data_IF_438455645669
#
_entry.id   IF_438455645669
#
_cell.length_a   1.000
_cell.length_b   1.000
_cell.length_c   1.000
_cell.angle_alpha   90.00
_cell.angle_beta   90.00
_cell.angle_gamma   90.00
#
_symmetry.space_group_name_H-M   'P 1'
#
loop_
_entity.id
_entity.type
_entity.pdbx_description
1 polymer ?
#
# COMPACT_ATOMS: atom_id res chain seq x y z
N UNK A 1 0.53 -22.52 -1.78
CA UNK A 1 1.17 -21.10 -1.92
C UNK A 1 -0.24 -20.49 -1.69
N UNK A 2 -1.02 -19.45 -0.84
CA UNK A 2 -1.46 -18.71 -1.34
C UNK A 2 -1.66 -17.75 -3.02
N UNK A 3 -2.49 -17.87 -4.06
CA UNK A 3 -2.36 -16.66 -5.10
C UNK A 3 -2.31 -15.60 -4.53
N UNK A 4 -1.01 -14.50 -4.84
CA UNK A 4 -0.63 -12.95 -4.49
C UNK A 4 -2.27 -12.49 -4.56
N UNK A 5 -3.18 -12.83 -5.83
CA UNK A 5 -4.62 -12.27 -6.09
C UNK A 5 -5.49 -12.26 -4.70
N UNK A 6 -5.13 -13.94 -3.96
CA UNK A 6 -5.83 -13.86 -3.25
C UNK A 6 -5.52 -13.55 -1.42
N UNK A 7 -3.73 -13.37 -1.68
CA UNK A 7 -3.63 -12.70 -0.60
C UNK A 7 -3.93 -11.43 -0.76
N UNK A 8 -3.87 -10.85 -1.40
CA UNK A 8 -4.17 -9.15 -1.80
C UNK A 8 -5.73 -8.81 -1.68
N UNK A 9 -6.71 -9.58 -2.06
CA UNK A 9 -7.96 -9.67 -2.14
C UNK A 9 -8.58 -10.50 -1.49
N UNK A 10 -8.15 -10.98 -0.30
CA UNK A 10 -9.15 -11.36 0.50
C UNK A 10 -8.09 -11.46 2.15
N UNK A 11 -7.09 -11.58 2.17
CA UNK A 11 -6.50 -11.14 3.15
C UNK A 11 -6.50 -9.75 3.63
N UNK A 12 -5.60 -9.02 2.78
CA UNK A 12 -6.01 -7.64 3.04
C UNK A 12 -6.98 -6.47 3.22
N UNK A 13 -8.27 -7.46 2.47
CA UNK A 13 -9.40 -6.81 2.79
C UNK A 13 -10.40 -7.59 3.98
N UNK A 14 -10.11 -8.34 4.92
CA UNK A 14 -10.61 -8.38 6.03
C UNK A 14 -11.56 -7.74 6.38
N UNK A 15 -12.57 -7.85 6.89
CA UNK A 15 -13.33 -6.98 7.26
C UNK A 15 -13.21 -6.59 8.67
N UNK A 16 -12.63 -7.76 9.85
CA UNK A 16 -11.80 -7.21 11.65
C UNK A 16 -10.42 -6.48 10.90
N UNK A 17 -10.37 -5.22 11.04
CA UNK A 17 -9.23 -4.94 11.06
C UNK A 17 -8.12 -5.46 11.59
N UNK A 18 -7.96 -5.70 12.86
CA UNK A 18 -6.97 -7.10 13.66
C UNK A 18 -6.35 -8.72 13.11
N UNK A 19 -7.41 -8.76 11.86
CA UNK A 19 -6.93 -10.26 11.01
C UNK A 19 -6.39 -9.52 9.86
N UNK A 20 -6.11 -8.78 9.40
CA UNK A 20 -5.79 -7.86 8.41
C UNK A 20 -3.67 -7.79 8.51
N UNK A 21 -3.31 -8.12 7.63
CA UNK A 21 -1.84 -8.34 7.87
C UNK A 21 -1.35 -6.96 8.11
N UNK A 22 0.33 -6.62 9.04
CA UNK A 22 0.34 -5.54 9.04
C UNK A 22 1.19 -5.19 7.51
N UNK A 23 1.68 -3.62 7.67
CA UNK A 23 2.67 -3.44 6.32
C UNK A 23 3.53 -4.11 6.12
N UNK A 24 4.27 -4.74 7.10
CA UNK A 24 5.68 -5.52 7.10
C UNK A 24 5.62 -6.85 6.64
N UNK A 25 4.51 -7.65 6.95
CA UNK A 25 4.14 -8.83 6.35
C UNK A 25 3.52 -8.73 4.94
N UNK A 26 2.69 -7.39 4.57
CA UNK A 26 2.91 -7.42 3.09
C UNK A 26 3.62 -6.86 2.26
N UNK A 27 4.85 -6.54 3.06
CA UNK A 27 6.11 -6.57 1.78
C UNK A 27 6.78 -7.69 1.99
N UNK A 28 6.43 -8.22 2.69
CA UNK A 28 7.51 -9.37 3.16
C UNK A 28 6.96 -10.46 1.75
N UNK A 29 5.57 -10.76 1.80
CA UNK A 29 4.42 -11.68 1.00
C UNK A 29 5.32 -11.10 -0.56
N UNK A 30 5.17 -9.80 -0.65
CA UNK A 30 5.54 -9.14 -2.07
C UNK A 30 6.83 -9.47 -2.78
N UNK A 31 7.95 -9.34 -1.25
CA UNK A 31 9.16 -9.81 -2.27
C UNK A 31 9.57 -10.90 -2.82
N UNK A 32 8.69 -12.04 -1.74
CA UNK A 32 9.04 -13.61 -1.87
C UNK A 32 8.58 -13.49 -3.35
N UNK A 33 7.65 -13.02 -4.18
CA UNK A 33 7.53 -12.82 -5.53
C UNK A 33 8.21 -12.63 -6.62
N UNK A 34 8.75 -11.27 -6.01
CA UNK A 34 9.83 -10.55 -7.19
C UNK A 34 11.29 -11.37 -6.97
N UNK A 35 11.20 -12.40 -6.17
CA UNK A 35 12.52 -13.40 -6.29
C UNK A 35 12.04 -14.76 -7.03
N UNK A 36 10.70 -15.37 -7.12
CA UNK A 36 10.64 -16.15 -7.67
C UNK A 36 9.99 -15.90 -9.18
N UNK A 37 9.56 -14.57 -9.61
CA UNK A 37 9.59 -14.09 -10.75
C UNK A 37 10.75 -13.11 -10.65
N UNK A 38 11.43 -13.08 -11.96
CA UNK A 38 12.73 -12.30 -12.21
C UNK A 38 12.23 -11.43 -13.13
N UNK A 39 10.96 -10.58 -12.59
CA UNK A 39 10.43 -9.45 -13.05
C UNK A 39 12.38 -7.97 -12.77
N UNK A 40 12.87 -8.60 -13.79
CA UNK A 40 13.88 -6.63 -13.79
C UNK A 40 12.97 -5.56 -13.86
N UNK A 41 12.48 -5.49 -12.72
CA UNK A 41 12.09 -4.08 -12.26
C UNK A 41 13.52 -3.46 -12.31
N UNK A 42 13.52 -2.85 -13.77
CA UNK A 42 14.11 -1.23 -13.95
C UNK A 42 13.73 -0.45 -13.06
N UNK A 43 14.83 -0.83 -11.68
CA UNK A 43 14.24 0.54 -10.65
C UNK A 43 14.59 1.45 -11.35
N UNK A 44 13.54 2.36 -12.10
CA UNK A 44 14.09 3.81 -12.31
C UNK A 44 14.11 4.92 -11.50
N UNK A 45 15.24 5.26 -11.13
CA UNK A 45 15.70 5.96 -10.23
C UNK A 45 14.97 7.40 -10.37
N UNK A 46 14.88 7.99 -11.70
CA UNK A 46 14.03 9.15 -11.61
C UNK A 46 12.33 9.17 -11.90
N UNK A 47 11.72 8.28 -11.56
CA UNK A 47 10.02 7.83 -11.39
C UNK A 47 10.14 8.45 -9.97
N UNK A 48 11.02 7.52 -8.92
CA UNK A 48 11.76 7.34 -7.54
C UNK A 48 11.52 9.45 -6.79
N UNK A 49 12.12 9.84 -7.81
CA UNK A 49 12.03 11.61 -7.34
C UNK A 49 11.44 12.08 -7.81
N UNK A 50 10.41 11.67 -8.55
CA UNK A 50 9.51 12.29 -9.04
C UNK A 50 8.08 12.27 -8.32
N UNK A 51 8.01 11.09 -7.97
CA UNK A 51 6.75 10.24 -6.63
C UNK A 51 7.42 11.34 -5.54
N UNK A 52 8.55 11.68 -4.83
CA UNK A 52 8.69 11.93 -3.85
C UNK A 52 9.02 13.28 -3.55
N UNK A 53 9.02 14.37 -4.97
CA UNK A 53 8.80 15.37 -4.98
C UNK A 53 7.14 15.96 -5.02
N UNK A 54 6.34 15.40 -6.08
CA UNK A 54 5.18 15.26 -5.94
C UNK A 54 4.28 15.20 -4.11
N UNK A 55 4.86 13.96 -3.75
CA UNK A 55 4.48 13.54 -1.83
C UNK A 55 5.09 15.28 -1.20
N UNK A 56 6.18 15.70 -1.37
CA UNK A 56 6.05 16.96 -1.05
C UNK A 56 5.75 18.24 -1.12
N UNK A 57 5.10 18.27 -2.46
CA UNK A 57 4.32 19.40 -3.14
C UNK A 57 3.10 19.40 -2.40
N UNK A 58 2.66 18.44 -1.82
CA UNK A 58 1.30 18.28 -1.68
C UNK A 58 1.36 18.14 -0.21
N UNK A 59 1.65 19.15 0.29
CA UNK A 59 0.91 19.25 2.02
C UNK A 59 -0.57 19.24 2.06
N UNK A 60 -1.33 17.91 2.19
CA UNK A 60 -2.54 18.03 2.02
C UNK A 60 -3.24 19.34 2.93
N UNK A 61 -3.79 19.77 2.31
CA UNK A 61 -5.04 20.90 2.25
C UNK A 61 -6.19 19.84 2.67
N UNK A 62 -5.99 19.13 4.52
CA UNK A 62 -6.86 17.93 4.92
C UNK A 62 -8.16 19.20 4.73
N UNK A 63 -8.89 19.12 3.85
CA UNK A 63 -10.26 19.30 4.01
C UNK A 63 -11.05 18.39 4.61
N UNK A 64 -11.12 17.81 5.87
CA UNK A 64 -11.54 17.35 6.39
C UNK A 64 -12.92 17.80 6.66
N UNK A 65 -13.68 18.49 5.88
CA UNK A 65 -14.81 19.00 6.10
C UNK A 65 -16.61 18.48 5.68
N UNK A 66 -16.15 17.09 5.60
CA UNK A 66 -17.15 16.15 5.41
C UNK A 66 -17.02 15.04 6.76
N UNK A 67 -16.53 15.16 7.86
CA UNK A 67 -16.21 14.46 9.17
C UNK A 67 -17.53 15.33 10.10
N UNK A 68 -18.73 15.29 9.39
CA UNK A 68 -19.72 15.36 10.14
C UNK A 68 -19.71 14.60 11.87
N UNK A 69 -18.68 14.42 12.87
CA UNK A 69 -18.74 14.45 14.20
C UNK A 69 -19.66 14.96 14.31
N UNK A 70 -21.32 14.49 14.18
CA UNK A 70 -22.07 14.83 14.87
C UNK A 70 -21.80 14.27 16.64
N UNK A 71 -21.58 15.57 17.29
CA UNK A 71 -21.77 15.43 19.06
C UNK A 71 -22.71 14.72 19.50
N UNK A 72 -22.48 13.72 20.57
CA UNK A 72 -23.56 13.41 21.42
C UNK A 72 -23.04 13.76 22.67
#
# INVERSE_FOLDING_TARGET
MLNLLDFINVKCWRHEPDERPDASQVILELNEIDSENNFNFEENENEKIKIVAELKSEEIKDDFSDCHLSNY
#
